data_IF_516832822291
#
_entry.id   IF_516832822291
#
_cell.length_a   1.000
_cell.length_b   1.000
_cell.length_c   1.000
_cell.angle_alpha   90.00
_cell.angle_beta   90.00
_cell.angle_gamma   90.00
#
_symmetry.space_group_name_H-M   'P 1'
#
loop_
_entity.id
_entity.type
_entity.pdbx_description
1 polymer ?
#
# COMPACT_ATOMS: atom_id res chain seq x y z
N UNK A 1 24.79 40.54 -12.76
CA UNK A 1 25.75 39.18 -11.67
C UNK A 1 24.54 39.42 -10.53
N UNK A 2 23.79 38.61 -10.43
CA UNK A 2 22.83 38.30 -9.33
C UNK A 2 22.46 36.87 -9.66
N UNK A 3 23.04 36.14 -8.46
CA UNK A 3 23.02 34.60 -9.09
C UNK A 3 21.98 33.72 -8.29
N UNK A 4 21.32 33.13 -8.80
CA UNK A 4 20.77 31.78 -8.05
C UNK A 4 20.46 31.65 -6.80
N UNK A 5 19.84 31.73 -5.59
CA UNK A 5 20.04 30.94 -4.90
C UNK A 5 18.89 29.84 -4.62
N UNK A 6 20.42 28.97 -4.82
CA UNK A 6 19.47 27.41 -4.52
C UNK A 6 19.42 27.12 -3.13
N UNK A 7 17.84 27.13 -2.85
CA UNK A 7 17.76 26.50 -1.53
C UNK A 7 18.07 24.88 -2.06
N UNK A 8 18.98 24.96 -0.78
CA UNK A 8 19.68 23.29 -0.13
C UNK A 8 18.54 22.72 -0.18
N UNK A 9 18.15 21.95 -0.91
CA UNK A 9 17.82 20.52 -0.31
C UNK A 9 18.00 19.90 1.07
N UNK A 10 17.15 20.10 1.65
CA UNK A 10 16.66 18.74 3.33
C UNK A 10 16.26 17.67 2.41
N UNK A 11 16.68 17.03 1.63
CA UNK A 11 15.89 15.55 1.53
C UNK A 11 16.22 14.90 2.58
N UNK A 12 15.38 14.58 3.28
CA UNK A 12 15.33 14.13 4.43
C UNK A 12 15.35 12.82 4.07
N UNK A 13 16.66 12.20 3.68
CA UNK A 13 16.97 10.46 3.37
C UNK A 13 16.34 9.97 5.03
N UNK A 14 15.15 9.00 4.85
CA UNK A 14 15.05 8.44 6.11
C UNK A 14 15.76 7.84 6.44
N UNK A 15 16.72 7.75 7.38
CA UNK A 15 17.82 6.27 8.13
C UNK A 15 17.03 5.44 8.06
N UNK A 16 17.99 4.71 6.90
CA UNK A 16 16.88 2.98 6.77
C UNK A 16 17.83 2.63 8.31
N UNK A 17 16.74 2.30 9.27
CA UNK A 17 17.35 1.73 10.48
C UNK A 17 17.07 0.23 10.76
N UNK A 18 17.89 -0.87 10.58
CA UNK A 18 18.18 -2.31 10.19
C UNK A 18 18.58 -3.23 11.71
N UNK A 19 17.69 -3.30 12.30
CA UNK A 19 18.42 -4.46 13.52
C UNK A 19 18.46 -5.91 13.16
N UNK A 20 19.85 -6.02 13.57
CA UNK A 20 20.16 -7.73 13.16
C UNK A 20 20.11 -8.64 14.68
N UNK A 21 19.36 -9.31 14.58
CA UNK A 21 18.90 -9.79 16.00
C UNK A 21 19.56 -11.21 16.63
N UNK A 22 20.18 -12.09 17.40
CA UNK A 22 20.91 -13.14 17.46
C UNK A 22 21.60 -13.25 18.66
N UNK A 23 22.31 -14.85 19.17
CA UNK A 23 23.04 -14.99 20.12
C UNK A 23 24.15 -14.44 19.84
N UNK A 24 24.60 -13.60 19.79
CA UNK A 24 25.80 -12.59 19.44
C UNK A 24 26.98 -13.29 18.27
N UNK A 25 26.60 -14.49 17.84
CA UNK A 25 27.21 -15.59 17.28
C UNK A 25 27.59 -15.10 15.87
N UNK A 26 28.60 -15.93 15.02
CA UNK A 26 28.97 -15.74 13.88
C UNK A 26 28.29 -15.68 12.93
N UNK A 27 26.97 -15.99 12.84
CA UNK A 27 26.34 -16.03 11.81
C UNK A 27 25.13 -14.77 11.57
N UNK A 28 24.82 -13.82 13.31
CA UNK A 28 24.34 -12.62 13.45
C UNK A 28 25.69 -11.49 12.30
N UNK A 29 26.50 -11.79 12.88
CA UNK A 29 27.83 -11.03 12.85
C UNK A 29 27.83 -10.90 11.05
N UNK A 30 27.62 -12.19 10.59
CA UNK A 30 28.00 -12.04 9.00
C UNK A 30 26.54 -11.81 8.34
N UNK A 31 25.22 -11.79 9.10
CA UNK A 31 23.62 -11.31 8.69
C UNK A 31 23.73 -9.70 8.91
N UNK A 32 24.44 -9.22 9.97
CA UNK A 32 24.51 -8.24 9.73
C UNK A 32 26.06 -6.95 8.71
N UNK A 33 26.95 -7.80 8.19
CA UNK A 33 27.96 -7.18 7.42
C UNK A 33 27.33 -6.90 6.20
N UNK A 34 26.67 -8.21 5.87
CA UNK A 34 25.94 -8.37 4.42
C UNK A 34 24.57 -7.10 4.18
N UNK A 35 24.09 -6.92 5.59
CA UNK A 35 23.05 -5.91 5.65
C UNK A 35 23.46 -4.58 5.39
N UNK A 36 25.07 -4.46 6.50
CA UNK A 36 25.76 -3.30 6.09
C UNK A 36 26.28 -2.39 4.39
N UNK A 37 26.64 -3.74 4.07
CA UNK A 37 27.61 -3.28 2.47
C UNK A 37 26.23 -3.16 2.05
N UNK A 38 24.51 -3.66 1.83
CA UNK A 38 24.10 -3.12 1.30
C UNK A 38 23.60 -2.15 1.55
N UNK A 39 23.38 -1.57 2.58
CA UNK A 39 22.87 -0.35 3.15
C UNK A 39 23.65 1.02 2.68
N UNK A 40 25.32 0.57 2.91
CA UNK A 40 26.28 1.75 3.03
C UNK A 40 26.22 2.00 1.30
N UNK A 41 25.77 1.19 0.35
CA UNK A 41 25.41 1.89 -1.37
C UNK A 41 24.52 2.82 -1.22
N UNK A 42 23.30 3.01 -0.20
CA UNK A 42 22.16 3.45 0.00
C UNK A 42 22.06 4.74 0.31
N UNK A 43 23.45 5.09 1.60
CA UNK A 43 23.53 5.92 2.46
C UNK A 43 22.63 5.18 4.01
N UNK A 44 22.18 4.86 4.25
CA UNK A 44 21.73 3.34 5.13
C UNK A 44 22.61 3.21 5.87
N UNK A 45 21.93 2.87 7.51
CA UNK A 45 22.66 2.42 8.87
C UNK A 45 21.94 1.15 9.32
N UNK A 46 22.90 0.08 9.46
CA UNK A 46 22.48 -1.09 9.78
C UNK A 46 23.15 -1.50 11.53
N UNK A 47 22.01 -1.13 12.46
CA UNK A 47 22.11 -1.57 13.98
C UNK A 47 22.14 -2.70 14.07
N UNK A 48 23.01 -3.35 15.58
CA UNK A 48 23.16 -4.80 15.64
C UNK A 48 22.21 -4.83 17.42
N UNK A 49 21.32 -5.16 17.68
CA UNK A 49 20.86 -4.88 19.03
C UNK A 49 20.61 -7.11 19.35
N UNK A 50 21.00 -7.16 20.27
CA UNK A 50 20.96 -8.20 20.96
C UNK A 50 19.88 -8.30 21.56
N UNK A 51 18.94 -9.51 21.55
CA UNK A 51 17.65 -9.26 22.55
C UNK A 51 17.60 -10.06 23.37
N UNK A 52 17.01 -10.19 24.30
CA UNK A 52 16.71 -10.97 25.69
C UNK A 52 15.08 -11.61 24.72
N UNK A 53 15.48 -13.36 24.66
CA UNK A 53 14.58 -14.34 24.41
C UNK A 53 13.57 -14.01 24.78
N UNK A 54 12.31 -13.97 25.07
CA UNK A 54 11.66 -14.43 23.46
C UNK A 54 10.21 -13.56 22.91
N UNK A 55 9.89 -13.80 21.53
CA UNK A 55 8.37 -12.86 20.94
C UNK A 55 7.12 -13.65 21.69
N UNK A 56 7.15 -14.52 22.19
CA UNK A 56 6.22 -15.74 22.85
C UNK A 56 6.07 -16.75 22.10
N UNK A 57 6.91 -17.73 22.22
CA UNK A 57 6.92 -18.92 22.14
C UNK A 57 7.12 -20.32 20.83
N UNK A 58 7.88 -21.56 21.31
CA UNK A 58 8.63 -21.65 21.76
C UNK A 58 9.82 -22.02 20.53
N UNK A 59 11.34 -21.57 20.19
CA UNK A 59 11.49 -22.01 19.59
C UNK A 59 12.68 -23.34 20.19
N UNK A 60 11.92 -24.65 19.30
CA UNK A 60 12.38 -26.11 19.37
C UNK A 60 13.66 -25.91 18.81
N UNK A 61 14.59 -26.36 19.18
CA UNK A 61 15.66 -27.39 19.16
C UNK A 61 16.32 -26.72 17.67
N UNK A 62 17.02 -25.35 17.62
CA UNK A 62 17.65 -24.93 16.44
C UNK A 62 18.84 -24.10 17.36
N UNK A 63 19.62 -23.93 17.15
CA UNK A 63 21.01 -23.05 17.19
C UNK A 63 20.55 -22.03 16.40
N UNK A 64 20.65 -21.03 17.11
CA UNK A 64 19.70 -19.65 16.53
C UNK A 64 19.94 -18.66 15.66
N UNK A 65 19.11 -18.92 14.47
CA UNK A 65 19.27 -18.09 13.19
C UNK A 65 19.08 -16.67 13.39
N UNK A 66 19.81 -15.72 13.10
CA UNK A 66 20.10 -14.27 12.64
C UNK A 66 18.59 -13.97 12.48
N UNK A 67 17.81 -13.06 13.63
CA UNK A 67 16.41 -12.51 12.98
C UNK A 67 16.79 -11.00 12.40
N UNK A 68 16.22 -10.75 11.35
CA UNK A 68 16.11 -9.66 10.80
C UNK A 68 14.67 -8.71 10.79
N UNK A 69 14.62 -7.60 11.63
CA UNK A 69 13.49 -6.86 11.89
C UNK A 69 13.84 -4.99 11.33
N UNK A 70 12.62 -4.52 10.66
CA UNK A 70 12.11 -3.04 11.05
C UNK A 70 11.75 -2.96 11.86
N UNK A 71 11.56 -1.71 12.30
CA UNK A 71 11.09 -0.73 14.13
C UNK A 71 11.05 -2.57 14.82
N UNK A 72 9.43 -2.80 15.11
CA UNK A 72 9.38 -3.70 16.14
C UNK A 72 8.24 -5.20 15.03
N UNK A 73 8.76 -5.06 13.47
CA UNK A 73 8.07 -6.09 12.77
C UNK A 73 9.42 -6.97 12.06
N UNK A 74 9.31 -8.23 12.45
CA UNK A 74 10.07 -9.25 12.01
C UNK A 74 10.05 -9.55 10.80
N UNK A 75 11.30 -9.59 9.74
CA UNK A 75 10.81 -9.93 8.27
C UNK A 75 11.49 -10.70 7.70
N UNK A 76 12.72 -11.20 8.01
CA UNK A 76 13.69 -12.66 7.64
C UNK A 76 13.98 -13.34 9.06
N UNK A 77 14.27 -14.55 9.05
CA UNK A 77 15.38 -15.56 9.46
C UNK A 77 16.11 -16.21 9.16
N UNK A 78 17.55 -16.31 9.57
CA UNK A 78 18.71 -16.28 9.00
C UNK A 78 19.59 -15.31 8.55
N UNK A 79 20.65 -15.77 7.82
CA UNK A 79 21.50 -15.13 7.08
C UNK A 79 21.27 -14.62 5.22
N UNK A 80 21.03 -13.55 5.44
CA UNK A 80 20.40 -13.13 3.83
C UNK A 80 21.75 -13.05 2.80
N UNK A 81 21.52 -13.67 1.61
CA UNK A 81 22.35 -13.54 0.32
C UNK A 81 22.19 -11.82 0.36
N UNK A 82 23.37 -11.47 -0.73
CA UNK A 82 23.39 -9.73 -1.16
C UNK A 82 22.34 -9.43 -1.92
N UNK A 83 21.21 -10.13 -2.84
CA UNK A 83 20.44 -10.12 -3.55
C UNK A 83 19.15 -9.82 -2.02
N UNK A 84 18.96 -10.80 -1.23
CA UNK A 84 17.60 -10.76 -0.68
C UNK A 84 18.11 -9.35 0.40
N UNK A 85 19.49 -9.36 0.57
CA UNK A 85 19.41 -7.78 1.62
C UNK A 85 19.07 -6.50 0.89
N UNK A 86 19.35 -6.65 -0.42
CA UNK A 86 18.82 -5.66 -1.08
C UNK A 86 17.19 -5.26 -1.41
N UNK A 87 16.64 -6.21 -1.31
CA UNK A 87 15.13 -6.88 -1.56
C UNK A 87 14.67 -5.88 -0.12
N UNK A 88 15.29 -6.61 0.75
CA UNK A 88 14.60 -6.25 1.85
C UNK A 88 14.67 -5.21 2.41
N UNK A 89 16.00 -4.28 2.09
CA UNK A 89 15.91 -2.85 2.05
C UNK A 89 15.15 -1.68 1.71
N UNK A 90 15.32 -2.59 0.33
CA UNK A 90 14.14 -1.97 -1.11
C UNK A 90 12.63 -2.28 -0.08
N UNK A 91 12.41 -3.08 0.45
CA UNK A 91 11.22 -3.20 0.97
C UNK A 91 10.76 -2.26 2.16
N UNK A 92 11.79 -2.21 3.53
CA UNK A 92 11.82 -1.35 4.31
C UNK A 92 11.21 -0.12 4.01
N UNK A 93 11.98 0.56 2.40
CA UNK A 93 12.51 1.75 2.27
C UNK A 93 10.84 2.26 1.74
N UNK A 94 10.51 1.25 0.90
CA UNK A 94 9.51 1.89 -0.02
C UNK A 94 8.32 1.60 1.40
N UNK A 95 7.65 0.91 2.18
CA UNK A 95 6.86 0.85 3.33
C UNK A 95 6.95 2.02 4.15
N UNK A 96 7.99 2.61 4.77
CA UNK A 96 8.32 3.53 5.38
C UNK A 96 8.27 5.01 5.27
N UNK A 97 8.71 5.02 3.79
CA UNK A 97 7.57 6.21 2.95
C UNK A 97 6.25 6.88 2.57
N UNK A 98 5.79 5.26 2.46
CA UNK A 98 4.58 5.36 2.07
C UNK A 98 3.46 5.04 3.97
N UNK A 99 4.10 5.16 4.53
CA UNK A 99 3.87 4.53 6.11
C UNK A 99 2.92 5.94 6.80
N UNK A 100 3.17 6.83 6.62
CA UNK A 100 3.35 8.47 6.52
C UNK A 100 1.35 8.72 6.19
N UNK A 101 0.92 8.10 5.06
CA UNK A 101 0.39 8.05 4.57
C UNK A 101 -1.13 6.81 4.84
N UNK A 102 -0.64 5.88 6.15
CA UNK A 102 -1.46 5.11 6.76
C UNK A 102 -2.18 5.58 7.15
N UNK A 103 -3.68 4.67 6.72
CA UNK A 103 -4.75 5.74 7.27
C UNK A 103 -5.58 5.25 8.38
N UNK A 104 -4.74 4.34 9.55
CA UNK A 104 -4.76 4.58 10.98
C UNK A 104 -4.01 6.13 11.24
N UNK A 105 -3.70 7.03 10.43
CA UNK A 105 -3.25 8.29 10.90
C UNK A 105 -4.52 9.26 10.88
N UNK A 106 -5.79 9.03 10.13
CA UNK A 106 -6.97 9.76 9.51
C UNK A 106 -7.79 9.33 11.10
N UNK A 107 -7.97 10.27 11.76
CA UNK A 107 -8.72 10.40 12.79
C UNK A 107 -10.04 10.16 12.83
N UNK A 108 -10.55 10.67 11.86
CA UNK A 108 -12.07 10.34 11.60
C UNK A 108 -12.40 8.76 11.36
N UNK A 109 -11.64 8.15 10.21
CA UNK A 109 -11.53 6.86 10.13
C UNK A 109 -11.33 6.04 11.34
N UNK A 110 -10.81 6.45 12.29
CA UNK A 110 -10.26 4.77 13.19
C UNK A 110 -11.59 5.46 14.56
N UNK A 111 -11.86 6.81 14.49
CA UNK A 111 -13.07 7.54 15.37
C UNK A 111 -14.10 6.29 15.03
N UNK A 112 -14.17 6.38 13.67
CA UNK A 112 -15.52 5.76 12.59
C UNK A 112 -15.57 4.26 12.88
N UNK A 113 -14.30 3.62 13.01
CA UNK A 113 -14.23 1.88 13.21
C UNK A 113 -14.37 1.45 14.58
N UNK A 114 -13.92 3.24 15.21
CA UNK A 114 -14.45 2.67 17.01
C UNK A 114 -15.62 2.71 17.64
N UNK A 115 -16.39 2.95 16.34
CA UNK A 115 -18.02 3.55 16.98
C UNK A 115 -17.73 5.07 17.98
N UNK A 116 -17.12 5.91 17.94
CA UNK A 116 -16.65 6.77 19.08
C UNK A 116 -17.56 7.98 18.12
N UNK A 117 -17.25 7.87 16.56
CA UNK A 117 -17.57 9.59 15.95
C UNK A 117 -19.10 8.41 14.80
N UNK A 118 -20.24 9.33 14.68
CA UNK A 118 -21.06 8.70 13.79
C UNK A 118 -20.05 9.61 11.61
N UNK A 119 -20.83 8.73 11.07
CA UNK A 119 -20.13 9.55 9.90
C UNK A 119 -21.60 8.79 8.59
N UNK A 120 -21.70 9.98 7.83
CA UNK A 120 -22.72 9.65 6.87
C UNK A 120 -22.20 8.30 6.10
N UNK A 121 -22.77 7.19 5.75
CA UNK A 121 -22.04 5.85 4.90
C UNK A 121 -22.30 6.32 3.90
N UNK A 122 -23.43 6.99 3.43
CA UNK A 122 -22.88 7.72 2.37
C UNK A 122 -22.27 8.31 1.39
N UNK A 123 -21.42 8.85 2.19
CA UNK A 123 -20.20 9.70 2.02
C UNK A 123 -19.26 8.81 1.20
N UNK A 124 -19.44 7.41 1.69
CA UNK A 124 -18.40 6.52 0.96
C UNK A 124 -18.36 6.37 -0.57
N UNK A 125 -19.75 6.38 -0.50
CA UNK A 125 -20.41 5.94 -2.37
C UNK A 125 -19.99 7.25 -3.27
N UNK A 126 -19.00 8.24 -2.77
CA UNK A 126 -18.30 9.16 -3.88
C UNK A 126 -16.75 7.82 -4.03
N UNK A 127 -16.50 7.15 -3.29
CA UNK A 127 -15.83 6.12 -3.84
C UNK A 127 -16.01 5.25 -5.17
N UNK A 128 -17.19 5.16 -5.50
CA UNK A 128 -17.14 4.64 -6.81
C UNK A 128 -16.95 4.53 -8.03
N UNK A 129 -16.55 6.33 -8.64
CA UNK A 129 -15.67 6.29 -9.52
C UNK A 129 -14.68 5.97 -9.73
N UNK A 130 -13.85 5.57 -8.08
CA UNK A 130 -12.43 4.88 -8.21
C UNK A 130 -12.28 3.78 -8.62
N UNK A 131 -13.37 2.89 -7.72
CA UNK A 131 -13.73 1.88 -7.93
C UNK A 131 -14.44 1.22 -9.55
N UNK A 132 -14.99 1.81 -9.58
CA UNK A 132 -15.00 2.23 -10.97
C UNK A 132 -14.30 1.75 -12.30
N UNK A 133 -13.02 2.85 -11.89
CA UNK A 133 -12.09 3.05 -13.05
C UNK A 133 -10.81 2.05 -12.73
N UNK A 134 -10.60 1.55 -11.26
CA UNK A 134 -9.47 0.72 -11.21
C UNK A 134 -9.22 -0.26 -12.21
N UNK A 135 -10.02 -1.21 -12.25
CA UNK A 135 -9.81 -2.51 -13.68
C UNK A 135 -9.34 -1.85 -14.63
N UNK A 136 -9.81 -0.31 -15.17
CA UNK A 136 -9.26 0.26 -16.28
C UNK A 136 -8.04 1.00 -16.02
N UNK A 137 -7.52 1.39 -15.00
CA UNK A 137 -6.08 1.61 -14.75
C UNK A 137 -5.17 0.66 -15.20
N UNK A 138 -5.49 -0.87 -14.48
CA UNK A 138 -4.60 -2.16 -14.40
C UNK A 138 -4.57 -2.37 -15.88
N UNK A 139 -5.94 -2.40 -17.42
CA UNK A 139 -5.96 -2.34 -18.27
C UNK A 139 -5.09 -1.47 -18.65
N UNK A 140 -4.96 -0.30 -18.75
CA UNK A 140 -3.91 0.97 -19.41
C UNK A 140 -2.56 0.23 -18.95
N UNK A 141 -1.92 0.08 -17.92
CA UNK A 141 -1.02 -0.21 -16.99
C UNK A 141 -0.38 -1.62 -18.14
N UNK A 142 -1.34 -2.73 -18.16
CA UNK A 142 -1.14 -3.78 -18.86
C UNK A 142 -0.97 -3.53 -20.65
N UNK A 143 -1.29 -2.54 -21.20
CA UNK A 143 -0.88 -1.81 -22.32
C UNK A 143 -0.14 -1.48 -22.51
N UNK A 144 1.11 -1.39 -21.62
CA UNK A 144 2.22 -0.29 -21.72
C UNK A 144 3.29 -0.84 -21.50
N UNK A 145 3.25 -1.49 -19.79
CA UNK A 145 4.45 -2.10 -19.25
C UNK A 145 4.73 -3.33 -19.86
N UNK A 146 6.11 -3.24 -20.25
CA UNK A 146 7.53 -4.34 -21.12
C UNK A 146 7.53 -5.71 -20.29
N UNK A 147 7.51 -5.57 -19.44
CA UNK A 147 8.28 -6.82 -18.55
C UNK A 147 6.69 -7.87 -18.59
N UNK A 148 7.33 -8.92 -18.86
CA UNK A 148 6.02 -10.23 -19.42
C UNK A 148 5.53 -10.53 -17.86
N UNK A 149 6.39 -10.73 -17.06
CA UNK A 149 5.73 -11.38 -15.41
C UNK A 149 5.43 -10.03 -14.84
N UNK A 150 5.58 -9.22 -14.51
CA UNK A 150 4.96 -7.81 -14.44
C UNK A 150 3.41 -7.55 -14.91
N UNK A 151 3.43 -7.91 -16.31
CA UNK A 151 2.50 -8.16 -17.07
C UNK A 151 1.29 -8.91 -16.66
N UNK A 152 1.93 -10.26 -16.37
CA UNK A 152 1.20 -11.83 -16.03
C UNK A 152 0.35 -11.21 -14.69
N UNK A 153 1.23 -10.66 -13.67
CA UNK A 153 0.69 -10.38 -12.66
C UNK A 153 -0.68 -9.35 -12.63
N UNK A 154 -0.38 -8.20 -13.59
CA UNK A 154 -1.42 -7.13 -13.70
C UNK A 154 -2.38 -7.90 -14.46
N UNK A 155 -2.37 -8.43 -14.94
CA UNK A 155 -3.50 -9.43 -16.11
C UNK A 155 -4.51 -10.59 -14.72
N UNK A 156 -3.77 -10.89 -13.88
CA UNK A 156 -4.22 -11.49 -12.68
C UNK A 156 -4.71 -11.24 -11.91
N UNK A 157 -4.28 -9.67 -11.93
CA UNK A 157 -5.38 -8.50 -10.75
C UNK A 157 -6.85 -8.24 -11.20
N UNK A 158 -6.29 -7.89 -12.70
CA UNK A 158 -7.44 -7.37 -13.32
C UNK A 158 -8.43 -8.03 -13.72
N UNK A 159 -8.18 -10.15 -13.53
CA UNK A 159 -9.15 -10.85 -13.94
C UNK A 159 -10.03 -11.09 -12.53
N UNK A 160 -9.17 -10.59 -11.22
CA UNK A 160 -9.68 -10.73 -9.94
C UNK A 160 -10.69 -10.16 -9.87
N UNK A 161 -10.47 -8.42 -10.50
CA UNK A 161 -11.22 -7.50 -9.95
C UNK A 161 -12.51 -7.47 -11.30
N UNK A 162 -12.58 -7.80 -12.39
CA UNK A 162 -14.32 -8.45 -13.18
C UNK A 162 -14.78 -10.05 -12.46
N UNK A 163 -14.03 -10.00 -11.23
CA UNK A 163 -15.35 -11.29 -10.26
C UNK A 163 -14.67 -12.59 -11.32
N UNK A 164 -13.20 -13.10 -11.78
CA UNK A 164 -12.93 -14.21 -12.72
C UNK A 164 -14.09 -14.45 -13.25
N UNK A 165 -14.57 -13.39 -14.08
CA UNK A 165 -15.82 -13.23 -15.16
C UNK A 165 -17.02 -13.14 -14.40
N UNK A 166 -17.31 -13.42 -13.46
CA UNK A 166 -18.71 -13.42 -12.97
C UNK A 166 -18.93 -12.16 -12.75
N UNK A 167 -19.63 -11.47 -13.64
CA UNK A 167 -20.53 -10.14 -13.89
C UNK A 167 -21.03 -10.16 -12.18
N UNK A 168 -21.47 -10.84 -11.62
CA UNK A 168 -21.98 -10.85 -10.12
C UNK A 168 -20.97 -10.40 -8.64
N UNK A 169 -19.84 -10.69 -9.36
CA UNK A 169 -18.97 -10.55 -8.65
C UNK A 169 -17.91 -9.75 -8.82
N UNK A 170 -17.60 -9.05 -9.78
CA UNK A 170 -17.09 -7.64 -10.08
C UNK A 170 -16.88 -6.79 -8.91
N UNK A 171 -15.23 -5.94 -8.36
CA UNK A 171 -15.36 -5.82 -7.47
C UNK A 171 -16.27 -3.94 -7.71
N UNK A 172 -16.69 -3.49 -8.99
CA UNK A 172 -17.34 -2.54 -8.82
C UNK A 172 -18.88 -2.82 -9.02
N UNK A 173 -19.38 -3.86 -9.21
CA UNK A 173 -21.05 -4.73 -8.61
C UNK A 173 -20.70 -4.91 -7.58
N UNK A 174 -20.19 -5.31 -6.41
CA UNK A 174 -19.84 -5.62 -5.18
C UNK A 174 -20.14 -4.03 -4.42
N UNK A 175 -19.76 -3.21 -4.75
CA UNK A 175 -19.67 -1.67 -4.63
C UNK A 175 -20.67 -1.59 -5.10
N UNK A 176 -21.58 -1.20 -5.88
CA UNK A 176 -22.90 -0.91 -6.29
C UNK A 176 -24.08 -1.54 -5.35
N UNK A 177 -23.54 -3.18 -5.23
CA UNK A 177 -24.87 -3.65 -4.21
C UNK A 177 -24.40 -2.91 -2.36
N UNK A 178 -23.25 -2.41 -2.33
CA UNK A 178 -23.11 -1.47 -1.29
C UNK A 178 -24.08 -0.33 -1.28
N UNK A 179 -23.74 0.66 -2.68
CA UNK A 179 -24.69 1.96 -2.31
C UNK A 179 -25.96 1.27 -2.40
N UNK A 180 -26.71 0.60 -2.86
CA UNK A 180 -28.30 -0.14 -2.96
C UNK A 180 -28.72 -0.21 -1.54
N UNK A 181 -27.56 -1.35 -0.71
CA UNK A 181 -28.00 -1.38 0.51
C UNK A 181 -28.78 -0.38 1.72
N UNK A 182 -27.65 0.60 0.87
CA UNK A 182 -27.66 2.13 1.60
C UNK A 182 -29.56 2.89 1.11
N UNK A 183 -29.95 2.28 0.31
CA UNK A 183 -31.06 2.73 -0.55
C UNK A 183 -31.20 4.39 -1.34
N UNK A 184 -30.01 3.92 -2.26
CA UNK A 184 -29.44 4.65 -2.79
C UNK A 184 -28.75 3.97 -4.28
N UNK A 185 -29.09 5.34 -5.62
CA UNK A 185 -28.98 4.83 -7.25
C UNK A 185 -27.60 4.69 -7.06
N UNK A 186 -26.56 3.98 -7.52
CA UNK A 186 -25.74 3.97 -7.84
C UNK A 186 -25.39 5.06 -9.08
N UNK A 187 -26.13 4.95 -9.79
CA UNK A 187 -25.60 5.49 -11.40
C UNK A 187 -25.88 7.11 -10.91
N UNK A 188 -25.73 7.48 -9.70
CA UNK A 188 -26.02 9.23 -9.03
C UNK A 188 -24.74 9.27 -8.68
N UNK A 189 -23.68 8.49 -8.50
CA UNK A 189 -22.15 8.16 -8.03
C UNK A 189 -21.36 8.27 -9.18
N UNK A 190 -21.63 7.86 -10.76
CA UNK A 190 -20.93 7.59 -11.51
C UNK A 190 -20.03 8.98 -12.35
N UNK A 191 -20.72 10.25 -12.01
CA UNK A 191 -20.30 11.29 -12.51
C UNK A 191 -19.30 11.90 -12.08
N UNK A 192 -18.05 12.34 -12.82
CA UNK A 192 -16.79 12.68 -12.09
C UNK A 192 -17.01 14.61 -12.61
N UNK A 193 -17.53 14.74 -13.32
CA UNK A 193 -17.35 16.08 -13.40
C UNK A 193 -17.69 17.32 -12.19
N UNK A 194 -17.54 16.81 -10.76
CA UNK A 194 -17.51 17.77 -9.68
C UNK A 194 -17.30 16.71 -8.93
N UNK A 195 -16.45 15.17 -8.83
CA UNK A 195 -16.67 14.42 -7.85
C UNK A 195 -15.53 14.83 -6.84
N UNK A 196 -15.09 14.55 -5.66
CA UNK A 196 -14.10 14.22 -4.81
C UNK A 196 -13.22 13.51 -5.44
N UNK A 197 -13.48 12.11 -6.39
CA UNK A 197 -12.76 11.31 -6.88
C UNK A 197 -12.17 11.99 -8.24
N UNK A 198 -12.57 12.82 -8.33
CA UNK A 198 -12.12 13.29 -10.51
C UNK A 198 -10.79 13.28 -10.20
N UNK A 199 -9.85 14.11 -9.77
CA UNK A 199 -8.41 13.85 -9.23
C UNK A 199 -7.26 13.07 -9.03
N UNK A 200 -8.18 11.96 -8.27
CA UNK A 200 -7.64 10.45 -8.41
C UNK A 200 -7.68 9.77 -9.18
N UNK A 201 -9.23 9.70 -10.32
CA UNK A 201 -9.76 8.91 -11.67
C UNK A 201 -8.18 9.88 -12.33
N UNK A 202 -8.59 10.87 -12.66
CA UNK A 202 -7.50 11.56 -13.55
C UNK A 202 -5.73 11.38 -14.04
N UNK A 203 -5.20 11.33 -11.92
CA UNK A 203 -4.08 11.27 -11.96
C UNK A 203 -3.79 10.00 -12.47
N UNK A 204 -4.44 8.70 -11.48
CA UNK A 204 -4.28 7.60 -11.89
C UNK A 204 -4.08 7.06 -13.40
N UNK A 205 -5.25 7.63 -14.07
CA UNK A 205 -5.17 7.06 -15.60
C UNK A 205 -4.01 7.75 -16.24
N UNK A 206 -3.76 9.27 -15.80
CA UNK A 206 -2.29 9.68 -16.83
C UNK A 206 -1.02 8.93 -16.03
N UNK A 207 -0.80 8.39 -14.96
CA UNK A 207 0.24 7.68 -15.15
C UNK A 207 0.11 6.22 -15.07
N UNK A 208 -0.86 5.57 -15.12
CA UNK A 208 -0.93 3.90 -16.03
C UNK A 208 -1.17 4.33 -17.01
N UNK A 209 -1.39 4.93 -17.86
CA UNK A 209 -1.60 4.88 -19.53
C UNK A 209 -0.19 5.24 -20.30
N UNK A 210 0.46 5.62 -19.62
CA UNK A 210 2.20 5.70 -20.44
C UNK A 210 3.15 6.33 -19.55
N UNK A 211 4.24 6.05 -19.94
CA UNK A 211 5.67 5.91 -19.67
C UNK A 211 6.81 5.21 -19.02
N UNK A 212 7.53 5.23 -18.27
CA UNK A 212 8.09 4.31 -17.25
C UNK A 212 7.41 3.46 -16.66
N UNK A 213 7.66 1.74 -17.21
CA UNK A 213 7.08 0.69 -15.96
C UNK A 213 6.92 0.68 -14.75
N UNK A 214 8.47 1.47 -14.02
CA UNK A 214 8.07 1.55 -12.88
C UNK A 214 7.29 2.43 -12.36
N UNK A 215 6.58 4.06 -13.11
CA UNK A 215 5.87 4.95 -12.34
C UNK A 215 4.53 3.75 -12.72
N UNK A 216 3.67 3.42 -13.44
CA UNK A 216 2.79 2.91 -12.99
C UNK A 216 2.41 1.48 -12.27
N UNK A 217 3.55 0.93 -12.26
CA UNK A 217 3.52 -0.43 -11.10
C UNK A 217 3.99 0.11 -9.68
N UNK A 218 4.25 1.47 -9.30
CA UNK A 218 4.20 2.36 -8.12
C UNK A 218 3.27 3.08 -8.16
N UNK A 219 2.56 3.55 -8.97
CA UNK A 219 1.36 3.74 -8.94
C UNK A 219 0.11 2.79 -7.99
N UNK A 220 0.45 1.57 -8.98
CA UNK A 220 -0.76 0.34 -8.65
C UNK A 220 -0.04 0.32 -7.04
N UNK A 221 0.89 -0.07 -6.86
CA UNK A 221 1.40 -0.54 -5.24
C UNK A 221 1.09 0.14 -4.70
N UNK A 222 1.35 1.65 -4.49
CA UNK A 222 0.65 2.78 -3.59
C UNK A 222 -0.63 3.16 -3.02
N UNK A 223 -1.71 2.19 -4.19
CA UNK A 223 -3.10 2.00 -4.09
C UNK A 223 -3.60 0.67 -3.32
N UNK A 224 -3.11 -0.26 -3.82
CA UNK A 224 -2.89 -1.51 -2.95
C UNK A 224 -2.71 -1.78 -1.76
N UNK A 225 -1.47 -1.52 -1.46
CA UNK A 225 -0.98 -0.95 -0.37
C UNK A 225 -1.68 -0.43 1.13
N UNK A 226 -2.73 0.15 0.60
CA UNK A 226 -3.19 1.22 1.39
C UNK A 226 -4.82 0.29 1.24
N UNK A 227 -5.35 0.05 0.34
CA UNK A 227 -6.64 -0.13 0.65
C UNK A 227 -6.99 -1.34 1.48
N UNK A 228 -5.86 -2.39 1.53
CA UNK A 228 -6.66 -3.45 2.42
C UNK A 228 -6.88 -2.75 3.69
N UNK A 229 -6.17 -2.33 4.29
CA UNK A 229 -6.02 -1.44 5.61
C UNK A 229 -7.18 -0.14 5.85
N UNK A 230 -7.64 0.40 4.66
CA UNK A 230 -8.68 1.21 4.91
C UNK A 230 -9.93 0.28 4.75
N UNK A 231 -10.06 -0.17 3.95
CA UNK A 231 -11.08 -1.50 4.03
C UNK A 231 -11.58 -2.28 5.15
N UNK A 232 -10.44 -2.65 5.98
CA UNK A 232 -10.65 -3.41 7.27
C UNK A 232 -11.23 -2.40 8.30
N UNK A 233 -11.03 -0.91 8.15
CA UNK A 233 -11.32 -0.07 9.23
C UNK A 233 -12.80 0.50 8.98
N UNK A 234 -12.91 0.67 7.38
CA UNK A 234 -14.21 0.77 6.94
C UNK A 234 -15.43 -0.17 7.18
N UNK A 235 -15.05 -1.32 7.07
CA UNK A 235 -15.98 -2.34 7.37
C UNK A 235 -16.34 -2.54 8.84
N UNK A 236 -15.26 -2.34 9.81
CA UNK A 236 -15.45 -2.59 11.57
C UNK A 236 -16.19 -1.31 11.71
N UNK A 237 -16.12 -0.12 10.93
CA UNK A 237 -17.33 1.07 11.06
C UNK A 237 -19.06 0.81 10.63
N UNK A 238 -18.87 0.15 9.33
CA UNK A 238 -19.95 0.05 9.20
C UNK A 238 -21.09 -1.53 9.24
N UNK A 239 -20.25 -2.32 10.07
CA UNK A 239 -20.76 -3.45 10.94
C UNK A 239 -21.52 -3.08 11.94
N UNK A 240 -21.15 -2.23 12.89
CA UNK A 240 -21.91 -0.87 13.60
C UNK A 240 -23.50 -0.35 13.16
N UNK A 241 -23.27 -0.60 12.07
CA UNK A 241 -24.34 0.41 11.52
C UNK A 241 -26.02 -0.67 11.54
N UNK A 242 -25.84 -1.88 11.67
CA UNK A 242 -26.55 -2.81 11.56
C UNK A 242 -27.24 -2.56 10.11
N UNK A 243 -26.70 -2.58 9.00
CA UNK A 243 -26.62 -2.89 7.60
C UNK A 243 -26.62 -4.16 7.03
N UNK A 244 -27.33 -4.09 6.03
CA UNK A 244 -27.38 -5.61 5.52
C UNK A 244 -25.58 -5.93 4.94
N UNK A 245 -25.64 -7.67 4.69
CA UNK A 245 -23.84 -7.89 4.45
C UNK A 245 -23.77 -7.43 3.25
N UNK A 246 -24.38 -7.40 2.34
CA UNK A 246 -23.93 -6.86 0.99
C UNK A 246 -23.93 -4.91 1.25
N UNK A 247 -23.65 -4.37 2.66
CA UNK A 247 -23.02 -3.42 3.17
C UNK A 247 -22.08 -3.29 3.18
N UNK A 248 -21.06 -4.54 3.39
CA UNK A 248 -19.74 -4.69 4.10
C UNK A 248 -18.98 -5.60 3.05
N UNK A 249 -19.73 -6.27 2.07
CA UNK A 249 -18.88 -7.25 1.06
C UNK A 249 -17.81 -6.74 0.58
N UNK A 250 -18.29 -5.82 0.22
CA UNK A 250 -16.80 -5.12 -1.15
C UNK A 250 -15.77 -4.67 -0.03
N UNK A 251 -15.85 -4.67 1.27
CA UNK A 251 -14.81 -4.22 1.82
C UNK A 251 -14.48 -5.14 2.63
N UNK A 252 -15.07 -6.11 3.22
CA UNK A 252 -14.60 -7.62 3.20
C UNK A 252 -13.32 -8.26 2.31
N UNK A 253 -13.71 -7.92 1.04
CA UNK A 253 -12.89 -8.74 0.33
C UNK A 253 -11.74 -8.04 -0.14
N UNK A 254 -11.92 -6.60 -0.31
CA UNK A 254 -10.82 -5.60 -0.16
C UNK A 254 -9.40 -5.85 1.10
N UNK A 255 -10.26 -5.80 2.05
CA UNK A 255 -9.40 -6.03 3.59
C UNK A 255 -8.36 -7.38 3.19
N UNK A 256 -8.54 -7.97 2.39
CA UNK A 256 -7.63 -9.94 2.43
C UNK A 256 -7.08 -9.80 1.39
N UNK A 257 -7.72 -9.45 -0.25
CA UNK A 257 -6.87 -9.76 -0.95
C UNK A 257 -6.33 -8.89 -1.57
N UNK A 258 -5.93 -7.45 -1.53
CA UNK A 258 -5.33 -6.31 -2.08
C UNK A 258 -3.90 -6.53 -1.28
N UNK A 259 -3.85 -7.12 0.07
CA UNK A 259 -2.36 -7.82 0.71
C UNK A 259 -1.58 -8.46 -0.25
N UNK A 260 -1.93 -9.58 -0.95
CA UNK A 260 -1.12 -10.23 -2.23
C UNK A 260 -1.17 -9.49 -2.88
N UNK A 261 -2.00 -9.00 -3.62
CA UNK A 261 -1.62 -7.70 -5.01
C UNK A 261 -0.72 -6.86 -4.68
N UNK A 262 -0.35 -6.24 -3.31
CA UNK A 262 0.54 -5.14 -3.01
C UNK A 262 1.94 -5.64 -3.18
N UNK A 263 2.09 -6.95 -1.82
CA UNK A 263 3.16 -8.04 -2.62
C UNK A 263 3.76 -8.40 -4.01
N UNK A 264 2.89 -8.85 -4.83
CA UNK A 264 3.10 -8.99 -6.52
C UNK A 264 3.34 -7.46 -7.17
N UNK A 265 3.04 -6.76 -6.79
CA UNK A 265 3.26 -5.45 -7.26
C UNK A 265 4.51 -4.78 -7.24
N UNK A 266 4.72 -4.69 -5.94
CA UNK A 266 6.53 -4.49 -5.09
C UNK A 266 7.04 -5.91 -5.65
N UNK A 267 7.13 -6.84 -5.99
CA UNK A 267 7.89 -7.64 -6.82
C UNK A 267 8.69 -7.34 -8.22
N UNK A 268 7.35 -6.81 -9.05
CA UNK A 268 7.34 -6.60 -10.25
C UNK A 268 8.29 -4.65 -10.51
N UNK A 269 8.02 -4.06 -9.46
CA UNK A 269 8.57 -2.50 -9.44
C UNK A 269 9.46 -2.81 -9.36
N UNK A 270 10.27 -3.98 -8.18
CA UNK A 270 11.51 -3.97 -8.00
C UNK A 270 11.91 -4.50 -9.04
N UNK A 271 12.01 -5.20 -9.98
CA UNK A 271 12.49 -5.77 -11.64
C UNK A 271 12.56 -4.44 -12.63
N UNK A 272 11.70 -3.66 -12.26
CA UNK A 272 11.25 -2.36 -13.16
C UNK A 272 12.17 -1.48 -12.50
N UNK A 273 12.91 -1.80 -11.73
CA UNK A 273 13.94 -0.33 -10.90
C UNK A 273 15.36 -0.97 -11.35
N UNK A 274 16.03 -0.57 -12.47
CA UNK A 274 17.25 -1.35 -12.70
C UNK A 274 18.68 0.14 -12.37
N UNK A 275 18.06 1.28 -11.70
CA UNK A 275 18.92 2.11 -11.37
C UNK A 275 18.43 2.73 -10.03
N UNK A 276 19.18 3.66 -9.26
CA UNK A 276 18.42 4.26 -7.89
C UNK A 276 18.01 5.59 -8.33
N UNK A 277 18.04 5.81 -9.48
CA UNK A 277 17.09 7.05 -10.21
C UNK A 277 15.48 6.68 -10.41
N UNK A 278 15.57 5.35 -11.24
CA UNK A 278 14.35 4.73 -11.88
C UNK A 278 13.38 4.30 -9.49
N UNK A 279 14.11 3.81 -8.99
CA UNK A 279 14.14 3.62 -7.56
C UNK A 279 13.52 4.69 -6.91
N UNK A 280 14.25 6.04 -7.18
CA UNK A 280 13.67 7.02 -6.42
C UNK A 280 12.60 7.69 -6.90
N UNK A 281 12.23 7.81 -8.23
CA UNK A 281 11.11 8.36 -9.08
C UNK A 281 9.72 7.37 -8.51
N UNK A 282 10.02 5.97 -8.62
CA UNK A 282 9.11 4.97 -7.88
C UNK A 282 8.53 5.29 -6.23
N UNK A 283 9.57 5.65 -5.68
CA UNK A 283 8.89 5.78 -3.89
C UNK A 283 8.44 7.19 -4.14
N UNK A 284 8.67 8.31 -5.17
CA UNK A 284 7.97 9.53 -5.42
C UNK A 284 6.34 9.18 -5.86
N UNK A 285 6.42 7.89 -6.53
CA UNK A 285 4.93 7.60 -7.29
C UNK A 285 4.05 6.87 -6.18
N UNK A 286 4.51 6.13 -5.29
CA UNK A 286 4.23 5.49 -4.60
C UNK A 286 3.75 6.27 -3.07
N UNK A 287 4.64 7.42 -2.91
CA UNK A 287 4.33 8.11 -1.90
C UNK A 287 3.21 9.18 -2.33
N UNK A 288 3.01 9.53 -3.73
CA UNK A 288 2.02 10.13 -4.05
C UNK A 288 0.63 9.25 -4.24
N UNK A 289 0.62 8.37 -4.47
CA UNK A 289 -0.76 7.61 -5.03
C UNK A 289 -1.04 7.28 -3.55
N UNK A 290 -0.45 7.06 -2.42
CA UNK A 290 -0.94 6.71 -1.22
C UNK A 290 -1.52 7.82 -0.63
N UNK A 291 -0.95 9.50 -1.12
CA UNK A 291 -1.48 10.30 -0.23
C UNK A 291 -3.05 10.69 -0.79
N UNK A 292 -2.99 10.54 -2.59
CA UNK A 292 -4.35 10.71 -3.03
C UNK A 292 -5.69 9.66 -2.03
N UNK A 293 -5.16 8.77 -1.71
CA UNK A 293 -6.08 7.72 -1.41
C UNK A 293 -6.49 8.30 0.03
N UNK A 294 -5.52 8.50 0.78
CA UNK A 294 -5.20 8.97 2.50
C UNK A 294 -6.09 10.02 2.23
N UNK A 295 -5.91 11.07 1.32
CA UNK A 295 -6.67 12.65 1.37
C UNK A 295 -8.28 12.20 1.08
N UNK A 296 -7.96 11.37 0.49
CA UNK A 296 -9.54 11.18 -0.25
C UNK A 296 -10.29 10.41 0.96
N UNK A 297 -10.00 9.78 1.30
CA UNK A 297 -11.13 9.20 2.66
C UNK A 297 -10.98 10.27 4.00
N UNK A 298 -9.75 10.77 4.24
CA UNK A 298 -9.72 12.01 5.41
C UNK A 298 -10.59 12.63 5.10
N UNK A 299 -10.57 13.34 3.96
CA UNK A 299 -11.62 14.62 3.35
C UNK A 299 -13.29 14.18 2.50
N UNK A 300 -13.18 13.06 2.59
CA UNK A 300 -14.80 13.00 2.08
C UNK A 300 -15.74 12.35 3.46
N UNK A 301 -15.13 11.61 4.56
CA UNK A 301 -15.52 10.96 6.08
C UNK A 301 -15.56 12.26 6.24
N UNK A 302 -17.11 13.05 7.01
CA UNK A 302 -16.59 14.16 8.26
C UNK A 302 -18.17 13.34 8.97
N UNK A 303 -17.95 13.82 10.54
CA UNK A 303 -18.77 13.51 11.35
C UNK A 303 -19.91 13.85 11.12
N UNK A 304 -21.19 13.22 11.50
CA UNK A 304 -22.17 13.83 11.89
C UNK A 304 -22.68 13.66 13.04
N UNK A 305 -23.53 14.93 13.30
CA UNK A 305 -24.28 15.07 14.31
C UNK A 305 -25.19 13.69 14.89
N UNK A 306 -24.80 13.20 16.47
CA UNK A 306 -25.85 12.52 16.79
C UNK A 306 -26.95 12.62 17.04
N UNK A 307 -28.20 12.02 16.81
CA UNK A 307 -29.46 12.39 17.05
C UNK A 307 -29.82 12.52 18.26
#
# INVERSE_FOLDING_TARGET
>A
MQTLDASTKERHSAQLVVSVHGSGDTLCLQAAEVMRQVAARRSGSVQVLELPLDPSAPLGEADELPVIAFGQRTVYTGCPTLEQAEELLRREEIASRVSKYAINNSAVVRLFAEGKVAVDPAALAHYYPISLDFPIFLARAIGHVRDENARLLLVGNLYEEHGNLDASQTHPELFRNYIRALDLNPDAFVNLDNAPAAAVVERYNAVCAEGPDHRALAMLYGFEKQFSPICTLLAAGLRRLELDEDAVRFFDVHSEVDVDHAEQLRFALFGACDSPRKWEEALEVAVEASGLLYDFFDTTLKPVPRP
#
